data_IF_336168997946
#
_entry.id   IF_336168997946
#
_cell.length_a   1.000
_cell.length_b   1.000
_cell.length_c   1.000
_cell.angle_alpha   90.00
_cell.angle_beta   90.00
_cell.angle_gamma   90.00
#
_symmetry.space_group_name_H-M   'P 1'
#
loop_
_entity.id
_entity.type
_entity.pdbx_description
1 polymer ?
#
# COMPACT_ATOMS: atom_id res chain seq x y z
N UNK A 1 -16.68 39.24 3.88
CA UNK A 1 -15.71 37.94 4.68
C UNK A 1 -15.34 36.81 4.10
N UNK A 2 -14.01 36.76 4.09
CA UNK A 2 -12.81 36.11 3.59
C UNK A 2 -12.64 35.36 4.45
N UNK A 3 -13.00 33.89 5.48
CA UNK A 3 -12.02 33.35 6.00
C UNK A 3 -11.18 32.94 5.39
N UNK A 4 -10.24 33.08 6.22
CA UNK A 4 -9.02 32.60 5.77
C UNK A 4 -7.95 31.21 5.72
N UNK A 5 -7.96 30.60 4.18
CA UNK A 5 -8.02 29.68 3.62
C UNK A 5 -6.08 29.28 4.66
N UNK A 6 -5.54 30.12 5.00
CA UNK A 6 -4.09 29.70 5.61
C UNK A 6 -4.28 28.91 6.92
N UNK A 7 -5.28 28.42 7.24
CA UNK A 7 -4.85 27.62 8.70
C UNK A 7 -5.33 26.06 8.15
N UNK A 8 -5.05 25.91 7.19
CA UNK A 8 -5.03 24.06 7.15
C UNK A 8 -3.73 23.59 6.29
N UNK A 9 -2.93 24.29 6.37
CA UNK A 9 -1.61 24.12 6.05
C UNK A 9 -0.03 23.57 7.13
N UNK A 10 -0.50 24.16 8.35
CA UNK A 10 0.02 24.33 9.16
C UNK A 10 -0.01 22.66 10.40
N UNK A 11 -0.61 21.81 9.94
CA UNK A 11 -0.92 20.49 11.31
C UNK A 11 -0.10 19.17 10.55
N UNK A 12 0.65 19.22 9.47
CA UNK A 12 1.30 18.43 8.91
C UNK A 12 2.53 17.79 9.36
N UNK A 13 3.44 18.69 10.40
CA UNK A 13 4.50 18.95 10.41
C UNK A 13 5.06 18.12 12.25
N UNK A 14 3.67 17.66 12.93
CA UNK A 14 4.00 17.28 14.47
C UNK A 14 3.48 15.89 14.78
N UNK A 15 3.55 15.10 13.74
CA UNK A 15 2.68 13.08 14.36
C UNK A 15 3.78 12.84 15.02
N UNK A 16 2.67 13.19 16.24
CA UNK A 16 3.32 12.36 17.77
C UNK A 16 2.84 10.44 16.91
N UNK A 17 3.81 9.79 17.53
CA UNK A 17 3.68 8.26 16.73
C UNK A 17 2.21 8.16 17.31
N UNK A 18 1.35 7.79 16.24
CA UNK A 18 -0.18 7.26 16.43
C UNK A 18 0.37 5.79 16.92
N UNK A 19 0.38 5.22 18.46
CA UNK A 19 0.30 4.29 19.32
C UNK A 19 -1.56 3.70 19.19
N UNK A 20 -1.36 2.85 18.67
CA UNK A 20 -2.48 1.99 18.51
C UNK A 20 -3.37 2.33 19.58
N UNK A 21 -4.43 2.87 19.48
CA UNK A 21 -5.59 3.32 20.37
C UNK A 21 -5.41 1.66 20.91
N UNK A 22 -5.71 1.88 22.13
CA UNK A 22 -6.29 -0.05 22.65
C UNK A 22 -7.63 -0.34 22.34
N UNK A 23 -7.49 -1.46 21.98
CA UNK A 23 -8.79 -1.86 21.31
C UNK A 23 -8.84 -1.59 19.34
N UNK A 24 -7.64 -1.24 18.96
CA UNK A 24 -7.38 -1.28 17.59
C UNK A 24 -6.85 -2.85 16.93
N UNK A 25 -8.26 -2.74 16.12
CA UNK A 25 -8.00 -4.51 15.31
C UNK A 25 -7.76 -4.15 13.96
N UNK A 26 -6.82 -5.01 13.37
CA UNK A 26 -6.94 -4.85 11.78
C UNK A 26 -7.30 -6.46 11.19
N UNK A 27 -8.49 -6.54 10.43
CA UNK A 27 -8.60 -8.01 9.82
C UNK A 27 -7.95 -7.87 8.37
N UNK A 28 -7.45 -8.55 7.63
CA UNK A 28 -7.13 -8.49 6.62
C UNK A 28 -7.56 -10.29 5.74
N UNK A 29 -8.66 -9.77 4.81
CA UNK A 29 -8.49 -11.51 4.06
C UNK A 29 -7.43 -11.61 2.77
N UNK A 30 -6.22 -12.09 2.40
CA UNK A 30 -5.64 -12.26 1.60
C UNK A 30 -6.67 -13.50 0.34
N UNK A 31 -6.47 -12.29 -1.08
CA UNK A 31 -7.24 -13.15 -1.65
C UNK A 31 -6.46 -12.88 -3.03
N UNK A 32 -5.74 -14.82 -3.86
CA UNK A 32 -5.03 -14.65 -4.89
C UNK A 32 -6.21 -14.69 -5.98
N UNK A 33 -5.83 -14.12 -6.99
CA UNK A 33 -6.67 -14.52 -8.52
C UNK A 33 -5.87 -14.54 -9.77
N UNK A 34 -6.11 -14.68 -11.05
CA UNK A 34 -6.04 -14.82 -12.27
C UNK A 34 -5.74 -13.49 -12.68
N UNK A 35 -5.48 -13.44 -14.22
CA UNK A 35 -5.60 -12.09 -14.46
C UNK A 35 -7.05 -11.71 -14.85
N UNK A 36 -8.25 -12.09 -15.14
CA UNK A 36 -9.18 -12.17 -15.90
C UNK A 36 -10.32 -11.51 -14.68
N UNK A 37 -9.81 -12.31 -13.28
CA UNK A 37 -10.44 -11.62 -12.69
C UNK A 37 -10.39 -10.26 -11.96
N UNK A 38 -8.71 -10.65 -11.70
CA UNK A 38 -8.29 -9.15 -11.32
C UNK A 38 -8.81 -7.60 -12.17
N UNK A 39 -8.84 -7.95 -13.41
CA UNK A 39 -9.01 -7.32 -15.03
C UNK A 39 -10.78 -6.90 -14.73
N UNK A 40 -11.16 -7.74 -13.97
CA UNK A 40 -13.45 -7.43 -14.47
C UNK A 40 -13.26 -6.42 -12.90
N UNK A 41 -12.12 -7.08 -11.51
CA UNK A 41 -12.42 -6.53 -10.42
C UNK A 41 -12.07 -4.27 -10.57
N UNK A 42 -10.85 -4.42 -11.46
CA UNK A 42 -10.20 -3.63 -11.42
C UNK A 42 -10.98 -2.39 -12.47
N UNK A 43 -11.70 -3.34 -13.51
CA UNK A 43 -12.95 -2.66 -14.20
C UNK A 43 -14.23 -1.95 -13.89
N UNK A 44 -14.22 -3.09 -12.78
CA UNK A 44 -15.67 -2.89 -11.76
C UNK A 44 -15.99 -1.74 -10.86
N UNK A 45 -14.47 -1.26 -10.60
CA UNK A 45 -14.41 -0.78 -8.99
C UNK A 45 -13.48 -0.06 -9.10
N UNK A 46 -12.94 0.29 -9.44
CA UNK A 46 -11.58 1.64 -11.18
C UNK A 46 -11.74 1.93 -12.14
N UNK A 47 -12.59 1.57 -13.01
CA UNK A 47 -13.01 1.92 -13.84
C UNK A 47 -11.63 1.40 -15.18
N UNK A 48 -10.28 0.64 -14.57
CA UNK A 48 -9.88 0.58 -15.43
C UNK A 48 -9.50 -0.60 -15.82
N UNK A 49 -9.95 -0.68 -17.43
CA UNK A 49 -9.74 -2.54 -18.17
C UNK A 49 -8.28 -2.96 -18.36
N UNK A 50 -7.76 -3.49 -17.60
CA UNK A 50 -6.35 -4.12 -17.03
C UNK A 50 -6.26 -4.50 -15.97
N UNK A 51 -5.89 -5.45 -15.97
CA UNK A 51 -5.48 -6.42 -14.26
C UNK A 51 -4.52 -5.42 -13.80
N UNK A 52 -4.47 -5.78 -12.28
CA UNK A 52 -3.55 -4.73 -11.54
C UNK A 52 -2.98 -5.30 -10.27
N UNK A 53 -1.79 -5.16 -10.10
CA UNK A 53 -0.95 -6.21 -8.70
C UNK A 53 -1.55 -6.75 -7.61
N UNK A 54 -2.10 -5.74 -7.04
CA UNK A 54 -3.40 -5.88 -5.74
C UNK A 54 -4.70 -4.59 -5.75
N UNK A 55 -5.84 -5.14 -5.41
CA UNK A 55 -6.57 -4.24 -5.28
C UNK A 55 -7.20 -4.03 -3.57
N UNK A 56 -7.21 -3.02 -3.02
CA UNK A 56 -7.52 -2.89 -1.29
C UNK A 56 -9.08 -3.06 -1.14
N UNK A 57 -9.58 -3.27 -0.87
CA UNK A 57 -11.22 -3.21 -0.20
C UNK A 57 -11.40 -3.15 1.08
N UNK A 58 -11.73 -1.78 1.98
CA UNK A 58 -11.80 -1.64 3.13
C UNK A 58 -13.82 -1.55 3.10
N UNK A 59 -13.60 -2.54 4.52
CA UNK A 59 -15.22 -2.32 4.53
C UNK A 59 -15.23 -1.48 6.19
N UNK A 60 -14.48 -1.37 6.79
CA UNK A 60 -14.52 -0.87 8.12
C UNK A 60 -13.35 0.00 7.96
N UNK A 61 -13.54 1.23 8.47
CA UNK A 61 -12.05 2.13 8.89
C UNK A 61 -11.67 1.63 10.52
N UNK A 62 -10.75 2.28 10.99
CA UNK A 62 -10.00 2.24 12.36
C UNK A 62 -11.00 2.93 12.95
N UNK A 63 -11.11 2.17 14.28
CA UNK A 63 -10.81 1.58 14.93
C UNK A 63 -10.34 -0.01 14.73
N UNK A 64 -11.23 -1.14 14.19
CA UNK A 64 -12.03 -1.86 13.40
C UNK A 64 -11.82 -2.02 12.11
N UNK A 65 -10.36 -2.03 11.61
CA UNK A 65 -9.92 -1.53 10.20
C UNK A 65 -9.97 -2.80 9.48
N UNK A 66 -11.12 -3.91 8.51
CA UNK A 66 -11.51 -4.79 8.32
C UNK A 66 -11.30 -4.31 6.43
N UNK A 67 -10.46 -5.46 5.36
CA UNK A 67 -10.13 -5.42 4.50
C UNK A 67 -10.01 -6.59 3.61
N UNK A 68 -10.14 -6.23 2.20
CA UNK A 68 -9.94 -7.53 1.53
C UNK A 68 -8.68 -7.27 0.50
N UNK A 69 -7.69 -7.95 0.33
CA UNK A 69 -6.25 -7.65 -0.44
C UNK A 69 -6.58 -8.65 -1.43
N UNK A 70 -6.91 -8.01 -2.60
CA UNK A 70 -6.86 -8.96 -3.69
C UNK A 70 -5.39 -8.93 -4.78
N UNK A 71 -4.76 -10.03 -4.91
CA UNK A 71 -3.42 -10.33 -5.41
C UNK A 71 -3.66 -10.71 -7.08
N UNK A 72 -3.41 -10.08 -8.07
CA UNK A 72 -2.70 -11.23 -8.96
C UNK A 72 -1.40 -11.23 -9.44
N UNK A 73 -1.67 -12.92 -8.47
CA UNK A 73 0.32 -13.15 -8.73
C UNK A 73 0.77 -13.66 -10.52
N UNK A 74 -0.09 -13.45 -11.53
CA UNK A 74 0.37 -13.45 -12.80
C UNK A 74 0.95 -11.80 -13.38
N UNK A 75 0.65 -11.16 -12.77
CA UNK A 75 1.19 -9.24 -12.90
C UNK A 75 2.15 -9.42 -11.62
N UNK A 76 1.91 -9.86 -10.22
CA UNK A 76 3.24 -9.43 -9.52
C UNK A 76 4.31 -10.07 -9.77
N UNK A 77 4.25 -11.41 -10.33
CA UNK A 77 5.13 -12.38 -10.43
C UNK A 77 6.27 -11.53 -11.99
N UNK A 78 5.22 -11.06 -12.67
CA UNK A 78 5.81 -10.21 -13.84
C UNK A 78 6.74 -8.73 -13.81
N UNK A 79 6.04 -8.65 -12.38
CA UNK A 79 6.16 -7.05 -12.30
C UNK A 79 7.65 -7.15 -11.58
N UNK A 80 7.88 -8.14 -10.49
CA UNK A 80 9.04 -8.62 -9.43
C UNK A 80 10.17 -8.98 -10.67
N UNK A 81 9.89 -9.81 -12.02
CA UNK A 81 11.16 -10.54 -12.82
C UNK A 81 11.75 -8.65 -13.45
N UNK A 82 10.41 -8.04 -13.63
CA UNK A 82 10.90 -6.36 -14.69
C UNK A 82 11.69 -5.52 -13.86
N UNK A 83 11.27 -5.57 -12.38
CA UNK A 83 12.32 -5.28 -11.32
C UNK A 83 13.80 -5.56 -11.28
N UNK A 84 13.89 -6.85 -11.45
CA UNK A 84 15.19 -7.89 -10.80
C UNK A 84 14.44 -8.37 -9.10
N UNK A 85 13.45 -7.97 -8.98
CA UNK A 85 13.26 -8.54 -7.12
C UNK A 85 12.40 -10.15 -7.20
N UNK A 86 12.90 -10.39 -6.12
CA UNK A 86 12.23 -11.85 -5.64
C UNK A 86 10.81 -11.20 -5.61
N UNK A 87 9.75 -12.59 -6.20
CA UNK A 87 8.56 -13.06 -6.30
C UNK A 87 8.06 -12.17 -4.60
N UNK A 88 8.62 -13.41 -3.81
CA UNK A 88 8.22 -12.78 -2.06
C UNK A 88 8.58 -11.54 -1.86
N UNK A 89 9.72 -10.55 -2.28
CA UNK A 89 9.86 -9.54 -1.46
C UNK A 89 8.73 -8.26 -2.05
N UNK A 90 8.21 -8.55 -3.31
CA UNK A 90 7.61 -8.20 -4.39
C UNK A 90 5.82 -8.39 -3.69
N UNK A 91 5.71 -9.05 -3.31
CA UNK A 91 4.68 -9.43 -2.57
C UNK A 91 4.36 -9.01 -1.44
N UNK A 92 5.47 -9.56 -0.56
CA UNK A 92 5.72 -8.69 0.64
C UNK A 92 5.59 -7.00 0.66
N UNK A 93 6.12 -6.91 -0.20
CA UNK A 93 5.90 -5.17 -0.72
C UNK A 93 4.28 -4.80 -1.12
N UNK A 94 3.38 -5.52 -1.70
CA UNK A 94 2.58 -5.20 -2.30
C UNK A 94 1.13 -5.70 -1.21
N UNK A 95 1.96 -6.37 -0.24
CA UNK A 95 1.12 -6.72 1.30
C UNK A 95 0.84 -5.47 2.36
N UNK A 96 2.10 -4.85 2.52
CA UNK A 96 2.37 -3.95 3.30
C UNK A 96 1.43 -2.86 2.76
N UNK A 97 1.48 -2.41 1.51
CA UNK A 97 1.04 -1.32 0.76
C UNK A 97 -0.37 -1.14 0.67
N UNK A 98 -0.63 -2.17 0.77
CA UNK A 98 -2.23 -2.59 0.77
C UNK A 98 -2.38 -2.73 1.89
N UNK A 99 -2.14 -2.95 3.41
CA UNK A 99 -2.58 -2.89 4.77
C UNK A 99 -2.30 -1.75 5.39
N UNK A 100 -1.40 -1.05 4.31
CA UNK A 100 -1.55 0.75 4.76
C UNK A 100 -2.12 1.33 4.20
N UNK A 101 -2.36 0.83 2.75
CA UNK A 101 -4.00 1.54 2.44
C UNK A 101 -5.32 1.07 3.68
N UNK A 102 -5.38 -0.41 3.86
CA UNK A 102 -6.60 -0.67 4.90
C UNK A 102 -6.87 0.47 6.51
N UNK A 103 -5.17 0.65 6.64
CA UNK A 103 -4.86 1.46 7.81
C UNK A 103 -5.10 2.72 7.49
N UNK A 104 -5.51 3.52 6.26
CA UNK A 104 -6.22 4.56 5.55
C UNK A 104 -5.01 5.93 5.98
N UNK A 105 -3.61 5.36 5.54
CA UNK A 105 -3.11 6.26 4.64
C UNK A 105 -3.46 5.86 3.11
N UNK A 106 -2.76 7.03 2.51
CA UNK A 106 -3.03 7.23 1.18
C UNK A 106 -1.18 7.94 0.37
N UNK A 107 -1.34 8.15 -1.03
CA UNK A 107 -0.47 8.75 -1.68
C UNK A 107 -1.00 9.17 -2.75
N UNK A 108 -2.29 9.63 -2.56
CA UNK A 108 -2.59 11.04 -3.70
C UNK A 108 -2.01 12.21 -3.83
N UNK A 109 -1.34 12.76 -2.88
CA UNK A 109 -0.17 13.77 -2.68
C UNK A 109 0.97 13.44 -2.81
N UNK A 110 1.99 14.54 -3.44
CA UNK A 110 3.62 13.93 -2.75
C UNK A 110 3.89 14.16 -1.22
N UNK A 111 3.41 14.48 -0.33
CA UNK A 111 3.65 14.21 1.41
C UNK A 111 3.06 13.03 1.33
N UNK A 112 1.78 13.11 1.61
CA UNK A 112 0.93 11.63 1.54
C UNK A 112 1.70 10.85 0.99
N UNK A 113 2.54 10.15 0.04
CA UNK A 113 3.28 9.32 -0.80
C UNK A 113 4.63 9.24 -0.02
N UNK A 114 5.00 10.18 0.62
CA UNK A 114 6.55 10.22 1.41
C UNK A 114 6.32 9.64 2.63
N UNK A 115 5.39 9.84 3.02
CA UNK A 115 4.77 9.02 4.59
C UNK A 115 4.34 7.92 4.44
N UNK A 116 3.86 7.55 3.27
CA UNK A 116 3.79 5.99 3.15
C UNK A 116 5.13 5.18 3.02
N UNK A 117 5.67 5.45 1.93
CA UNK A 117 6.76 5.28 1.61
C UNK A 117 7.76 4.41 2.55
N UNK A 118 7.70 5.61 3.66
CA UNK A 118 8.99 5.95 4.15
C UNK A 118 8.28 4.48 5.28
N UNK A 119 7.08 4.35 5.74
CA UNK A 119 6.62 3.28 6.75
C UNK A 119 6.78 1.78 5.81
N UNK A 120 6.65 1.74 4.61
CA UNK A 120 7.10 0.73 3.76
C UNK A 120 8.92 0.01 3.84
N UNK A 121 8.96 1.17 3.39
CA UNK A 121 10.80 1.08 3.79
C UNK A 121 11.11 0.76 5.34
N UNK A 122 10.44 1.45 6.16
CA UNK A 122 10.71 0.74 7.52
C UNK A 122 10.47 -0.64 8.03
N UNK A 123 8.93 -0.92 7.64
CA UNK A 123 8.45 -2.25 8.11
C UNK A 123 8.99 -3.66 6.70
N UNK A 124 9.27 -3.27 5.92
CA UNK A 124 10.81 -4.39 5.13
C UNK A 124 11.66 -4.68 5.19
N UNK A 125 12.52 -3.18 5.84
CA UNK A 125 13.86 -3.77 6.36
C UNK A 125 13.51 -3.99 7.78
N UNK A 126 12.50 -4.05 8.10
CA UNK A 126 12.45 -5.09 9.52
C UNK A 126 12.31 -6.66 9.08
N UNK A 127 11.58 -6.70 7.59
CA UNK A 127 11.54 -8.31 7.12
C UNK A 127 12.54 -8.56 6.56
N UNK A 128 14.02 -7.87 6.75
CA UNK A 128 15.26 -8.14 5.86
C UNK A 128 15.22 -7.97 4.55
N UNK A 129 13.47 -7.14 3.92
CA UNK A 129 14.04 -6.83 2.92
C UNK A 129 14.31 -5.54 2.16
N UNK A 130 15.12 -5.46 0.59
CA UNK A 130 15.43 -4.28 0.61
C UNK A 130 14.93 -3.42 0.15
N UNK A 131 14.90 -1.53 0.56
CA UNK A 131 14.27 -0.59 -0.14
C UNK A 131 13.83 -1.18 -1.83
N UNK A 132 12.31 -0.95 -1.69
CA UNK A 132 12.03 -1.18 -2.82
C UNK A 132 12.25 0.00 -3.80
N UNK A 133 12.23 1.26 -3.27
CA UNK A 133 12.30 2.66 -4.24
C UNK A 133 13.44 2.89 -4.34
N UNK A 134 15.07 2.08 -3.91
CA UNK A 134 15.97 2.06 -4.70
C UNK A 134 16.10 1.96 -5.54
N UNK A 135 16.67 3.05 -6.49
CA UNK A 135 17.28 3.14 -8.06
C UNK A 135 18.61 2.32 -7.89
N UNK A 136 18.40 1.62 -8.60
CA UNK A 136 19.68 1.14 -9.27
C UNK A 136 21.23 0.33 -8.42
N UNK A 137 20.61 -0.04 -7.10
CA UNK A 137 21.55 -1.36 -6.60
C UNK A 137 21.34 -2.54 -7.34
N UNK A 138 21.99 -2.89 -7.81
CA UNK A 138 22.71 -4.43 -8.33
C UNK A 138 22.72 -5.33 -6.71
N UNK A 139 21.88 -6.29 -6.52
CA UNK A 139 22.65 -7.27 -5.64
C UNK A 139 24.01 -7.70 -5.85
N UNK A 140 24.89 -7.05 -4.88
CA UNK A 140 26.06 -7.69 -5.16
C UNK A 140 26.10 -9.31 -4.18
N UNK A 141 26.33 -10.25 -5.30
CA UNK A 141 26.24 -11.58 -4.73
C UNK A 141 27.83 -11.68 -4.86
#
# INVERSE_FOLDING_TARGET
MAGNKANQVANMAGKKRRTAAKGAFLELTLRMVGRDESQALNKQFRGKDSPTNVLTFGYEPLPEAVADLVFCLPVLTHEALQQNKSVGDHFLHMAIHGALHALGFDHQTEPEALVMEDLERALLARLGIPDPYAIGQAVAN
#
